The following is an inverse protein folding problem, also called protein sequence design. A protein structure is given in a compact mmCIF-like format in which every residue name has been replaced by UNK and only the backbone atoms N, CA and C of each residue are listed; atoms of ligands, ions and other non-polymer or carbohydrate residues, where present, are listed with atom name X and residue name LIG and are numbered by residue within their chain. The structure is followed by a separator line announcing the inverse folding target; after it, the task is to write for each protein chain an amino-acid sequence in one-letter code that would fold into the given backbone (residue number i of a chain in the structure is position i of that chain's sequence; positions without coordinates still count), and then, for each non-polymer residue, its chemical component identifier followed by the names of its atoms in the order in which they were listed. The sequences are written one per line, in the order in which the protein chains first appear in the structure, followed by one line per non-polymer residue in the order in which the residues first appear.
data_IF_407074848912
#
_entry.id   IF_407074848912
#
_cell.length_a   1.000
_cell.length_b   1.000
_cell.length_c   1.000
_cell.angle_alpha   90.00
_cell.angle_beta   90.00
_cell.angle_gamma   90.00
#
_symmetry.space_group_name_H-M   'P 1'
#
loop_
_entity.id
_entity.type
_entity.pdbx_description
1 polymer ?
#
# COMPACT_ATOMS: atom_id res chain seq x y z
N UNK A 1 5.82 -12.36 -6.27
CA UNK A 1 5.53 -10.52 -6.31
C UNK A 1 4.76 -10.25 -6.60
N UNK A 2 3.87 -8.86 -6.20
CA UNK A 2 2.31 -8.54 -6.77
C UNK A 2 2.63 -7.82 -8.21
N UNK A 3 1.90 -8.15 -9.26
CA UNK A 3 1.43 -7.78 -10.49
C UNK A 3 1.78 -5.89 -10.77
N UNK A 4 2.41 -5.80 -12.03
CA UNK A 4 2.73 -4.17 -12.22
C UNK A 4 1.62 -3.68 -11.76
N UNK A 5 0.24 -4.13 -12.48
CA UNK A 5 -0.81 -3.37 -12.64
C UNK A 5 -0.89 -3.11 -11.25
N UNK A 6 -1.22 -4.04 -10.11
CA UNK A 6 -1.89 -3.90 -8.92
C UNK A 6 -0.66 -2.98 -7.86
N UNK A 7 0.28 -2.41 -8.83
CA UNK A 7 0.89 -1.39 -8.22
C UNK A 7 0.56 -0.26 -8.29
N UNK A 8 0.54 0.87 -6.95
CA UNK A 8 0.24 2.36 -6.81
C UNK A 8 1.57 2.82 -6.89
N UNK A 9 2.25 3.73 -7.85
CA UNK A 9 3.50 3.95 -8.27
C UNK A 9 3.41 5.49 -8.09
N UNK A 10 2.29 6.49 -9.28
CA UNK A 10 2.53 7.72 -9.78
C UNK A 10 1.99 8.35 -8.46
N UNK A 11 2.63 9.62 -8.24
CA UNK A 11 3.00 10.45 -6.97
C UNK A 11 1.64 11.12 -7.33
N UNK A 12 0.26 12.01 -8.35
CA UNK A 12 -0.63 11.85 -8.53
C UNK A 12 -1.70 10.76 -8.23
N UNK A 13 -1.22 9.83 -7.77
CA UNK A 13 -2.29 8.38 -6.90
C UNK A 13 -1.88 8.50 -5.48
N UNK A 14 -0.62 8.69 -5.32
CA UNK A 14 -0.51 8.74 -3.62
C UNK A 14 -1.01 10.19 -3.22
N UNK A 15 -0.32 11.24 -3.97
CA UNK A 15 -1.88 12.33 -3.29
C UNK A 15 -2.79 12.46 -3.27
N UNK A 16 -3.66 11.84 -3.83
CA UNK A 16 -5.33 11.15 -4.00
C UNK A 16 -5.23 10.79 -3.09
N UNK A 17 -4.83 9.72 -3.05
CA UNK A 17 -5.00 8.68 -1.75
C UNK A 17 -4.92 9.51 -0.44
N UNK A 18 -3.88 10.31 -0.17
CA UNK A 18 -3.60 11.09 1.19
C UNK A 18 -4.73 12.19 1.30
N UNK A 19 -5.09 12.83 0.38
CA UNK A 19 -6.33 14.20 0.36
C UNK A 19 -7.89 13.52 0.15
N UNK A 20 -8.11 12.35 -0.25
CA UNK A 20 -9.41 11.59 -0.14
C UNK A 20 -9.62 10.57 0.75
N UNK A 21 -8.80 9.91 0.95
CA UNK A 21 -8.70 8.36 1.38
C UNK A 21 -9.16 7.95 2.68
N UNK A 22 -9.83 7.19 3.42
CA UNK A 22 -10.32 6.88 4.29
C UNK A 22 -8.88 6.49 5.23
N UNK A 23 -9.28 6.62 5.97
CA UNK A 23 -7.56 6.30 7.33
C UNK A 23 -7.79 5.10 7.92
N UNK A 24 -7.20 4.23 7.78
CA UNK A 24 -7.59 3.15 9.09
C UNK A 24 -6.28 2.92 10.00
N UNK A 25 -6.10 3.18 11.70
CA UNK A 25 -4.62 3.40 12.14
C UNK A 25 -4.80 2.09 12.55
N UNK A 26 -3.48 1.33 12.84
CA UNK A 26 -3.08 -0.02 13.84
C UNK A 26 -1.43 0.88 14.20
N UNK A 27 -1.44 0.41 15.89
CA UNK A 27 -0.19 0.96 16.05
C UNK A 27 0.96 0.74 15.25
N UNK A 28 0.94 -0.68 14.78
CA UNK A 28 2.27 -0.47 13.60
C UNK A 28 1.92 -0.08 12.09
N UNK A 29 0.46 -0.23 11.80
CA UNK A 29 0.17 0.09 10.06
C UNK A 29 -0.78 1.19 10.33
N UNK A 30 -0.69 2.08 9.54
CA UNK A 30 -1.57 3.14 8.93
C UNK A 30 -1.93 2.76 7.55
N UNK A 31 -3.27 2.20 7.28
CA UNK A 31 -3.63 2.29 6.06
C UNK A 31 -4.38 3.37 5.28
N UNK A 32 -3.79 3.58 4.40
CA UNK A 32 -5.28 4.93 3.81
C UNK A 32 -5.86 4.15 2.34
N UNK A 33 -7.38 4.79 2.38
CA UNK A 33 -7.98 3.82 1.62
C UNK A 33 -8.79 4.69 0.73
N UNK A 34 -8.56 4.11 -0.44
CA UNK A 34 -9.66 5.51 -1.76
C UNK A 34 -10.14 4.50 -2.99
N UNK A 35 -11.45 5.12 -2.96
CA UNK A 35 -12.03 4.14 -3.93
C UNK A 35 -11.22 4.38 -5.31
N UNK A 36 -11.21 3.42 -6.82
CA UNK A 36 -10.66 3.76 -7.74
C UNK A 36 -11.47 3.46 -8.72
N UNK A 37 -11.63 4.11 -9.92
CA UNK A 37 -12.76 3.50 -11.11
C UNK A 37 -11.91 2.50 -12.02
N UNK A 38 -11.73 1.55 -11.15
CA UNK A 38 -11.33 0.30 -12.32
C UNK A 38 -11.79 -1.17 -11.30
N UNK A 39 -11.52 -2.48 -11.65
CA UNK A 39 -11.80 -3.45 -11.48
C UNK A 39 -10.82 -4.43 -10.75
N UNK A 40 -9.89 -3.55 -10.24
CA UNK A 40 -8.66 -3.97 -9.56
C UNK A 40 -7.94 -3.13 -8.41
N UNK A 41 -7.59 -3.87 -7.32
CA UNK A 41 -6.82 -3.03 -6.56
C UNK A 41 -5.49 -2.92 -6.50
N UNK A 42 -5.01 -1.64 -6.51
CA UNK A 42 -3.48 -1.06 -6.35
C UNK A 42 -3.62 -0.52 -5.23
N UNK A 43 -2.09 -1.11 -4.72
CA UNK A 43 -0.70 -1.01 -3.81
C UNK A 43 0.35 -0.42 -3.60
N UNK A 44 0.25 0.80 -2.99
CA UNK A 44 1.15 1.58 -2.10
C UNK A 44 1.60 1.17 -1.13
N UNK A 45 2.81 1.10 -0.92
CA UNK A 45 3.92 0.58 0.48
C UNK A 45 5.14 1.65 0.53
N UNK A 46 4.46 2.90 1.87
CA UNK A 46 5.73 3.33 2.29
C UNK A 46 6.12 3.11 3.60
N UNK A 47 7.55 2.87 3.66
CA UNK A 47 8.40 2.70 4.69
C UNK A 47 8.92 3.86 5.54
N UNK A 48 8.92 4.38 6.45
CA UNK A 48 9.32 5.67 6.86
C UNK A 48 11.09 5.24 7.08
N UNK A 49 11.68 6.17 6.78
CA UNK A 49 13.13 6.03 7.47
C UNK A 49 13.40 6.13 8.90
N UNK A 50 12.06 6.29 9.76
CA UNK A 50 12.28 6.27 11.34
C UNK A 50 12.64 4.97 11.41
N UNK A 51 11.79 3.96 10.48
CA UNK A 51 11.82 2.62 11.20
C UNK A 51 13.45 2.37 11.15
N UNK A 52 13.48 2.02 10.43
CA UNK A 52 14.84 1.77 10.15
C UNK A 52 15.69 2.62 8.88
N UNK A 53 17.32 3.12 9.35
CA UNK A 53 17.95 3.88 8.63
C UNK A 53 18.45 2.93 7.44
N UNK A 54 18.71 1.59 7.68
CA UNK A 54 19.20 0.50 6.80
C UNK A 54 17.77 0.39 5.31
N UNK A 55 18.34 0.76 4.01
CA UNK A 55 17.75 0.42 3.41
C UNK A 55 17.26 -1.12 2.81
N UNK A 56 18.03 -2.07 3.54
CA UNK A 56 18.12 -3.51 3.49
C UNK A 56 17.13 -4.13 3.99
N UNK A 57 16.63 -3.29 5.30
CA UNK A 57 15.65 -3.79 6.20
C UNK A 57 14.33 -3.03 5.91
N UNK A 58 14.19 -2.03 5.47
CA UNK A 58 13.15 -1.37 4.90
C UNK A 58 12.58 -2.14 3.62
N UNK A 59 13.66 -2.68 2.54
CA UNK A 59 13.09 -3.58 1.66
C UNK A 59 13.10 -4.80 2.13
N UNK A 60 13.11 -5.41 3.24
CA UNK A 60 12.62 -6.47 3.81
C UNK A 60 11.48 -5.91 3.91
N UNK A 61 11.06 -5.60 4.74
CA UNK A 61 9.42 -4.89 5.32
C UNK A 61 8.38 -5.08 3.93
N UNK A 62 9.24 -3.87 3.12
CA UNK A 62 8.29 -3.61 1.74
C UNK A 62 7.94 -5.17 0.93
N UNK A 63 8.93 -6.54 1.04
CA UNK A 63 9.08 -7.52 0.40
C UNK A 63 7.80 -8.29 1.33
N UNK A 64 8.00 -8.69 2.70
CA UNK A 64 7.00 -9.23 3.36
C UNK A 64 5.53 -8.67 3.47
N UNK A 65 5.01 -7.21 2.72
CA UNK A 65 4.29 -6.61 2.79
C UNK A 65 3.22 -7.11 1.61
N UNK A 66 4.38 -6.94 0.45
CA UNK A 66 4.03 -7.29 -0.44
C UNK A 66 3.39 -8.80 -1.00
N UNK A 67 4.28 -9.91 0.14
CA UNK A 67 3.72 -11.42 -0.31
C UNK A 67 2.74 -11.88 0.71
N UNK A 68 1.99 -10.70 1.79
CA UNK A 68 1.13 -10.84 2.59
C UNK A 68 -0.27 -10.14 1.67
N UNK A 69 -0.13 -9.00 1.20
CA UNK A 69 -1.13 -8.51 0.35
C UNK A 69 -1.37 -9.21 -0.84
N UNK A 70 -0.61 -10.14 -1.66
CA UNK A 70 -0.59 -11.20 -3.05
C UNK A 70 -1.88 -12.41 -2.46
N UNK A 71 -1.44 -13.15 -0.61
CA UNK A 71 -2.33 -13.93 -0.52
C UNK A 71 -3.50 -13.66 -0.07
N UNK A 72 -3.51 -12.46 0.05
CA UNK A 72 -4.94 -11.67 0.98
C UNK A 72 -5.43 -11.53 0.29
N UNK A 73 -4.74 -11.03 -1.48
CA UNK A 73 -5.85 -9.83 -2.82
C UNK A 73 -7.15 -10.62 -2.91
N UNK A 74 -7.81 -11.61 -3.18
CA UNK A 74 -9.14 -12.36 -2.91
C UNK A 74 -10.15 -11.86 -2.00
N UNK A 75 -9.19 -11.26 -0.93
CA UNK A 75 -10.25 -11.17 0.48
C UNK A 75 -10.33 -9.64 0.74
N UNK A 76 -9.69 -8.92 -0.14
CA UNK A 76 -10.08 -7.36 -0.64
C UNK A 76 -10.93 -7.29 -1.62
N UNK A 77 -12.06 -6.42 -1.06
CA UNK A 77 -12.73 -6.26 -2.06
C UNK A 77 -12.49 -5.11 -3.35
N UNK A 78 -12.64 -5.50 -4.35
CA UNK A 78 -11.96 -5.07 -5.76
C UNK A 78 -12.05 -3.49 -5.79
N UNK A 79 -11.34 -2.64 -6.26
CA UNK A 79 -11.73 -1.44 -6.84
C UNK A 79 -11.08 -0.02 -6.29
N UNK A 80 -10.14 -0.28 -5.13
CA UNK A 80 -9.55 0.67 -4.35
C UNK A 80 -8.24 0.67 -4.54
N UNK A 81 -7.53 2.30 -4.28
CA UNK A 81 -6.03 2.27 -4.06
C UNK A 81 -5.61 2.26 -2.55
N UNK A 82 -5.42 1.52 -2.10
CA UNK A 82 -4.47 0.96 -0.55
C UNK A 82 -3.40 1.86 -0.49
N UNK A 83 -2.89 2.95 0.18
CA UNK A 83 -1.73 3.30 0.38
C UNK A 83 -1.39 2.63 2.13
N UNK A 84 -0.18 1.40 2.08
CA UNK A 84 0.59 0.78 3.42
C UNK A 84 1.33 2.07 4.00
N UNK A 85 1.47 2.38 5.34
CA UNK A 85 2.24 3.34 6.05
C UNK A 85 3.16 2.68 6.97
N UNK A 86 4.20 2.34 7.08
CA UNK A 86 5.00 1.88 7.91
C UNK A 86 5.97 2.24 8.28
#
# INVERSE_FOLDING_TARGET
MLKKTARLVKQKDFDRTYRRGRTINHPDLMIKVVDNDKTINRFGIVVSNKIDKRATVRNRIKRQIRAILKKKEKEILPGHDLVLVV
#
